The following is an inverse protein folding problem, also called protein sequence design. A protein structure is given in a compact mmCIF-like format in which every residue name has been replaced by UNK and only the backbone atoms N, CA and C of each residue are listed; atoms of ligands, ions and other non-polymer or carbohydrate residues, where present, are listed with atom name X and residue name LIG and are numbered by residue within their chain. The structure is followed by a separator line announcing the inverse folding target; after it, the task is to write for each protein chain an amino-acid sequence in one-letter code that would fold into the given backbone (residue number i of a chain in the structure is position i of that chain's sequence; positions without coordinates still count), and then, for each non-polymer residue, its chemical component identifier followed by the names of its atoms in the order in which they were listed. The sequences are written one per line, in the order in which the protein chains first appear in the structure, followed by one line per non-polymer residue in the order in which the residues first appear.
data_IF_502440353753
#
_entry.id   IF_502440353753
#
_cell.length_a   1.000
_cell.length_b   1.000
_cell.length_c   1.000
_cell.angle_alpha   90.00
_cell.angle_beta   90.00
_cell.angle_gamma   90.00
#
_symmetry.space_group_name_H-M   'P 1'
#
loop_
_entity.id
_entity.type
_entity.pdbx_description
1 polymer ?
#
# COMPACT_ATOMS: atom_id res chain seq x y z
N UNK A 1 -24.80 -4.18 2.59
CA UNK A 1 -23.45 -3.62 3.47
C UNK A 1 -23.49 -2.62 2.56
N UNK A 2 -23.03 -1.44 3.47
CA UNK A 2 -22.80 0.16 3.13
C UNK A 2 -21.89 0.13 2.20
N UNK A 3 -21.45 1.44 2.02
CA UNK A 3 -20.16 2.00 0.54
C UNK A 3 -19.23 1.49 1.63
N UNK A 4 -18.91 1.60 3.12
CA UNK A 4 -17.93 1.62 3.72
C UNK A 4 -17.28 -0.01 4.03
N UNK A 5 -18.52 -0.93 3.85
CA UNK A 5 -18.56 -1.78 3.70
C UNK A 5 -17.53 -2.48 2.34
N UNK A 6 -17.90 -2.27 1.51
CA UNK A 6 -17.58 -2.16 -0.02
C UNK A 6 -16.36 -2.04 -0.30
N UNK A 7 -15.57 -0.40 0.35
CA UNK A 7 -14.58 -0.34 0.29
C UNK A 7 -13.91 -0.78 1.62
N UNK A 8 -13.99 -1.59 2.08
CA UNK A 8 -13.29 -2.10 2.91
C UNK A 8 -13.36 -3.97 2.57
N UNK A 9 -13.98 -4.25 1.64
CA UNK A 9 -13.60 -5.42 1.12
C UNK A 9 -12.93 -5.55 0.47
N UNK A 10 -12.84 -4.46 -1.00
CA UNK A 10 -12.42 -4.26 -2.08
C UNK A 10 -10.97 -3.24 -1.99
N UNK A 11 -10.92 -2.71 -1.46
CA UNK A 11 -9.94 -1.47 -0.73
C UNK A 11 -8.49 -2.41 -1.23
N UNK A 12 -8.32 -3.93 -0.02
CA UNK A 12 -7.01 -4.67 -0.29
C UNK A 12 -6.86 -5.65 -1.46
N UNK A 13 -8.17 -5.92 -2.15
CA UNK A 13 -7.95 -6.55 -3.99
C UNK A 13 -7.41 -5.37 -4.91
N UNK A 14 -7.67 -4.17 -4.18
CA UNK A 14 -7.63 -3.24 -5.38
C UNK A 14 -6.04 -2.73 -5.03
N UNK A 15 -5.84 -2.63 -3.96
CA UNK A 15 -4.25 -2.90 -3.96
C UNK A 15 -3.19 -3.54 -3.94
N UNK A 16 -3.61 -5.20 -4.52
CA UNK A 16 -3.27 -6.14 -4.39
C UNK A 16 -2.81 -6.13 -6.43
N UNK A 17 -3.88 -5.47 -6.86
CA UNK A 17 -4.43 -5.39 -8.37
C UNK A 17 -3.10 -4.60 -8.99
N UNK A 18 -3.03 -3.41 -8.55
CA UNK A 18 -2.20 -2.26 -8.06
C UNK A 18 -0.68 -2.68 -8.02
N UNK A 19 -0.24 -3.45 -7.18
CA UNK A 19 1.25 -3.49 -6.49
C UNK A 19 1.22 -4.55 -8.03
N UNK A 20 0.82 -5.37 -8.22
CA UNK A 20 0.88 -6.46 -9.43
C UNK A 20 1.23 -5.43 -10.68
N UNK A 21 0.26 -4.18 -11.31
CA UNK A 21 1.09 -3.26 -11.95
C UNK A 21 2.06 -2.70 -12.13
N UNK A 22 2.23 -2.74 -10.81
CA UNK A 22 3.73 -2.03 -10.51
C UNK A 22 4.96 -2.73 -10.48
N UNK A 23 4.60 -3.87 -10.39
CA UNK A 23 5.80 -5.01 -10.16
C UNK A 23 5.87 -5.00 -11.59
N UNK A 24 4.80 -5.67 -12.46
CA UNK A 24 5.04 -5.30 -14.12
C UNK A 24 5.86 -4.17 -14.46
N UNK A 25 5.74 -3.15 -14.47
CA UNK A 25 6.64 -1.76 -14.58
C UNK A 25 8.18 -1.99 -13.96
N UNK A 26 7.98 -1.55 -13.02
CA UNK A 26 9.38 -2.63 -12.44
C UNK A 26 10.59 -3.59 -13.01
N UNK A 27 9.77 -4.54 -13.41
CA UNK A 27 10.27 -5.50 -14.34
C UNK A 27 10.51 -5.15 -15.59
N UNK A 28 9.81 -4.27 -16.13
CA UNK A 28 10.04 -3.65 -17.28
C UNK A 28 11.48 -2.28 -17.49
N UNK A 29 11.66 -1.62 -16.65
CA UNK A 29 12.75 -1.06 -16.22
C UNK A 29 13.74 -1.59 -16.15
N UNK A 30 13.95 -2.64 -15.23
CA UNK A 30 15.14 -3.21 -15.75
C UNK A 30 15.55 -3.89 -16.35
N UNK A 31 14.77 -4.02 -17.15
CA UNK A 31 15.07 -4.83 -18.68
C UNK A 31 16.08 -4.30 -19.20
N UNK A 32 17.05 -3.01 -19.45
CA UNK A 32 17.89 -3.20 -20.15
C UNK A 32 18.82 -3.86 -19.68
N UNK A 33 19.19 -4.80 -18.75
CA UNK A 33 20.69 -5.37 -18.90
C UNK A 33 20.04 -7.18 -19.38
N UNK A 34 19.93 -7.60 -20.32
CA UNK A 34 20.24 -8.61 -20.70
C UNK A 34 20.23 -10.16 -20.21
N UNK A 35 19.59 -10.30 -18.92
CA UNK A 35 19.17 -11.52 -18.80
C UNK A 35 17.82 -11.73 -17.99
N UNK A 36 17.13 -12.68 -18.73
CA UNK A 36 15.76 -13.17 -18.55
C UNK A 36 15.85 -13.65 -17.31
N UNK A 37 16.74 -14.25 -16.59
CA UNK A 37 16.55 -14.48 -14.90
C UNK A 37 16.67 -13.71 -14.31
N UNK A 38 17.55 -12.40 -14.69
CA UNK A 38 17.27 -11.50 -13.32
C UNK A 38 15.80 -10.64 -13.37
N UNK A 39 15.13 -10.54 -14.72
CA UNK A 39 14.17 -9.98 -14.83
C UNK A 39 12.92 -10.89 -14.10
N UNK A 40 12.86 -11.75 -14.11
CA UNK A 40 12.08 -12.83 -13.11
C UNK A 40 12.19 -12.61 -11.94
N UNK A 41 13.55 -12.50 -11.27
CA UNK A 41 13.92 -12.39 -9.93
C UNK A 41 13.48 -11.07 -9.28
N UNK A 42 13.68 -10.14 -10.16
CA UNK A 42 13.34 -8.65 -10.17
C UNK A 42 11.80 -8.67 -10.03
N UNK A 43 10.76 -9.27 -11.12
CA UNK A 43 9.78 -9.33 -10.80
C UNK A 43 9.10 -10.00 -9.55
N UNK A 44 9.44 -10.87 -8.98
CA UNK A 44 8.91 -11.50 -7.81
C UNK A 44 9.03 -10.96 -6.15
N UNK A 45 10.89 -10.28 -6.73
CA UNK A 45 11.20 -9.34 -5.78
C UNK A 45 10.07 -8.23 -5.57
N UNK A 46 9.69 -7.61 -6.50
CA UNK A 46 9.18 -6.35 -6.67
C UNK A 46 7.67 -6.78 -6.37
N UNK A 47 7.05 -7.91 -6.63
CA UNK A 47 5.60 -8.34 -6.24
C UNK A 47 6.12 -8.61 -4.57
N UNK A 48 6.73 -8.85 -4.07
CA UNK A 48 6.73 -9.49 -2.90
C UNK A 48 6.67 -8.02 -2.07
N UNK A 49 7.71 -6.89 -2.22
CA UNK A 49 7.63 -5.96 -2.00
C UNK A 49 6.27 -4.76 -1.88
N UNK A 50 5.89 -5.03 -2.73
CA UNK A 50 4.94 -4.27 -3.59
C UNK A 50 3.47 -4.92 -2.85
N UNK A 51 3.42 -6.11 -2.63
CA UNK A 51 2.15 -6.86 -1.47
C UNK A 51 2.10 -6.46 -0.33
N UNK A 52 3.60 -6.22 0.72
CA UNK A 52 3.54 -6.13 2.23
C UNK A 52 3.12 -4.34 1.69
N UNK A 53 3.81 -3.47 1.30
CA UNK A 53 3.44 -2.08 1.25
C UNK A 53 1.70 -2.00 1.03
N UNK A 54 1.06 -2.85 0.13
CA UNK A 54 0.02 -2.71 0.17
C UNK A 54 -1.02 -3.08 0.90
N UNK A 55 -0.28 -4.06 2.00
CA UNK A 55 -1.18 -4.65 3.22
C UNK A 55 -0.84 -3.77 4.34
N UNK A 56 0.49 -2.82 4.45
CA UNK A 56 0.31 -1.84 4.89
C UNK A 56 -0.18 -0.36 4.71
N UNK A 57 0.01 -0.27 3.59
CA UNK A 57 -1.11 0.98 3.24
C UNK A 57 -2.45 0.84 3.50
N UNK A 58 -3.12 -0.37 3.46
CA UNK A 58 -4.13 -0.76 3.77
C UNK A 58 -5.13 -0.79 5.30
N UNK A 59 -3.67 -1.50 5.96
CA UNK A 59 -4.32 -1.11 7.30
C UNK A 59 -4.30 0.02 8.02
N UNK A 60 -2.37 1.00 7.11
CA UNK A 60 -3.21 2.47 7.20
C UNK A 60 -3.80 3.15 7.18
N UNK A 61 -4.77 3.12 6.07
CA UNK A 61 -5.98 3.45 6.01
C UNK A 61 -7.25 3.05 6.82
N UNK A 62 -7.56 2.08 7.46
CA UNK A 62 -8.20 1.77 8.43
C UNK A 62 -7.90 2.89 9.48
N UNK A 63 -6.33 2.38 9.85
CA UNK A 63 -5.86 3.53 11.13
C UNK A 63 -6.47 5.04 10.66
N UNK A 64 -6.05 5.55 9.47
CA UNK A 64 -6.89 6.51 9.52
C UNK A 64 -8.35 7.16 9.56
N UNK A 65 -9.21 6.39 9.53
CA UNK A 65 -10.39 5.92 8.92
C UNK A 65 -11.07 6.01 10.97
N UNK A 66 -10.50 5.21 11.66
CA UNK A 66 -11.05 4.69 12.87
C UNK A 66 -9.99 6.30 13.63
N UNK A 67 -8.86 6.43 13.63
CA UNK A 67 -8.50 7.74 13.85
C UNK A 67 -9.59 8.81 13.72
N UNK A 68 -9.68 9.47 12.53
CA UNK A 68 -11.09 9.99 12.00
C UNK A 68 -12.22 10.21 13.51
N UNK A 69 -12.89 9.33 13.23
CA UNK A 69 -13.95 8.89 14.07
C UNK A 69 -13.64 8.39 16.03
N UNK A 70 -12.55 8.52 16.05
CA UNK A 70 -11.89 8.57 17.78
C UNK A 70 -11.88 9.99 17.74
N UNK A 71 -11.39 10.93 16.94
CA UNK A 71 -10.92 12.81 17.08
C UNK A 71 -12.98 13.25 17.33
N UNK A 72 -13.65 12.64 16.40
CA UNK A 72 -15.32 13.00 16.20
C UNK A 72 -15.72 13.22 18.06
N UNK A 73 -15.39 11.67 18.27
CA UNK A 73 -15.58 11.55 19.60
C UNK A 73 -14.09 12.28 20.74
N UNK A 74 -13.92 12.78 20.58
CA UNK A 74 -12.86 13.70 21.56
C UNK A 74 -11.51 13.18 21.97
N UNK A 75 -11.92 11.84 21.76
CA UNK A 75 -10.02 10.79 22.03
C UNK A 75 -8.94 10.99 21.31
N UNK A 76 -8.18 11.48 22.80
CA UNK A 76 -6.95 11.72 21.96
C UNK A 76 -5.95 10.88 21.26
N UNK A 77 -6.26 9.97 21.81
CA UNK A 77 -5.91 8.51 20.60
C UNK A 77 -6.00 8.51 19.05
N UNK A 78 -7.39 9.72 18.80
CA UNK A 78 -7.80 9.78 17.58
C UNK A 78 -6.57 10.25 17.02
N UNK A 79 -5.89 11.26 17.72
CA UNK A 79 -4.71 12.23 16.51
C UNK A 79 -3.65 11.06 16.48
N UNK A 80 -3.18 10.25 17.54
CA UNK A 80 -2.26 9.33 17.15
C UNK A 80 -2.47 8.31 16.07
N UNK A 81 -3.18 7.71 15.93
CA UNK A 81 -3.70 6.82 14.91
C UNK A 81 -4.05 7.52 13.64
N UNK A 82 -4.47 8.80 13.60
CA UNK A 82 -4.46 9.24 12.33
C UNK A 82 -3.33 10.01 11.50
N UNK A 83 -2.45 10.90 12.70
CA UNK A 83 -1.19 11.72 12.29
C UNK A 83 0.17 10.60 12.06
N UNK A 84 -0.04 10.36 13.30
CA UNK A 84 1.27 8.77 13.72
C UNK A 84 1.23 8.05 12.90
N UNK A 85 -0.11 6.54 13.85
CA UNK A 85 0.17 5.16 12.79
C UNK A 85 -0.19 5.31 11.21
N UNK A 86 -1.64 6.26 11.26
CA UNK A 86 -1.96 6.31 10.14
C UNK A 86 -1.22 7.48 8.50
N UNK A 87 -1.27 8.53 9.41
CA UNK A 87 -0.43 9.30 7.92
C UNK A 87 0.92 8.56 7.55
N UNK A 88 2.11 8.12 9.00
CA UNK A 88 3.47 8.06 8.75
C UNK A 88 3.29 6.92 7.79
N UNK A 89 2.43 5.80 8.43
CA UNK A 89 2.40 4.18 7.45
C UNK A 89 2.01 4.86 6.08
N UNK A 90 1.13 5.12 6.01
CA UNK A 90 0.71 5.63 4.44
C UNK A 90 1.90 6.13 3.79
N UNK A 91 2.67 7.00 4.26
CA UNK A 91 3.62 7.68 3.74
C UNK A 91 4.91 6.94 2.85
N UNK A 92 4.81 5.96 4.44
CA UNK A 92 6.05 4.96 4.11
C UNK A 92 5.64 4.24 3.16
N UNK A 93 4.68 3.54 3.41
CA UNK A 93 4.05 2.21 2.82
C UNK A 93 3.57 2.56 1.62
N UNK A 94 3.40 3.16 1.08
CA UNK A 94 2.35 3.62 -0.02
C UNK A 94 3.36 3.20 -1.30
N UNK A 95 2.79 1.83 -2.32
CA UNK A 95 3.62 1.54 -3.37
C UNK A 95 3.96 2.22 -4.49
N UNK A 96 3.65 3.08 -4.51
CA UNK A 96 3.81 3.79 -5.82
C UNK A 96 5.17 4.97 -5.50
N UNK A 97 5.13 5.24 -4.21
CA UNK A 97 6.43 6.20 -4.00
C UNK A 97 7.93 5.26 -3.72
N UNK A 98 7.58 4.28 -3.52
CA UNK A 98 9.05 2.84 -3.47
C UNK A 98 8.80 2.63 -5.18
N UNK A 99 8.82 3.54 -6.10
CA UNK A 99 8.82 2.85 -7.49
C UNK A 99 10.53 3.42 -7.38
N UNK A 100 11.45 2.85 -7.92
CA UNK A 100 12.78 3.38 -8.37
C UNK A 100 12.50 4.52 -9.82
N UNK A 101 12.99 5.84 -10.00
CA UNK A 101 12.71 6.45 -10.67
C UNK A 101 13.33 5.44 -12.61
#
# INVERSE_FOLDING_TARGET
MGVFGWIFLWGLPALLLWSTVLAAIHAKRAGSEGRFLGRTLTFISAIYEYTINSFLTWLSLIFLVFGFFAIKEGSIWGFLFMTGTGGLMLYLSFPRLKMPE
#
